data_IF_824921206340
#
_entry.id   IF_824921206340
#
_cell.length_a   1.000
_cell.length_b   1.000
_cell.length_c   1.000
_cell.angle_alpha   90.00
_cell.angle_beta   90.00
_cell.angle_gamma   90.00
#
_symmetry.space_group_name_H-M   'P 1'
#
loop_
_entity.id
_entity.type
_entity.pdbx_description
1 polymer ?
#
# COMPACT_ATOMS: atom_id res chain seq x y z
N UNK A 1 -0.83 -8.99 0.88
CA UNK A 1 0.90 -9.07 0.13
C UNK A 1 1.50 -8.16 0.91
N UNK A 2 2.91 -8.24 0.34
CA UNK A 2 4.66 -7.55 0.64
C UNK A 2 4.75 -6.88 -0.41
N UNK A 3 5.04 -5.70 -0.15
CA UNK A 3 5.93 -4.64 -1.02
C UNK A 3 7.03 -4.22 -0.65
N UNK A 4 8.34 -4.65 -0.87
CA UNK A 4 9.50 -3.85 -0.42
C UNK A 4 9.65 -2.50 -0.76
N UNK A 5 10.24 -1.92 -0.20
CA UNK A 5 10.97 -0.27 -0.37
C UNK A 5 12.22 -0.90 -1.10
N UNK A 6 12.32 -0.46 -2.78
CA UNK A 6 13.56 -1.00 -2.70
C UNK A 6 14.97 -1.09 -1.96
N UNK A 7 15.86 -2.24 -2.20
CA UNK A 7 17.14 -2.49 -1.20
C UNK A 7 17.83 -0.93 -1.07
N UNK A 8 17.61 -0.16 -1.45
CA UNK A 8 18.46 1.40 -1.39
C UNK A 8 18.05 2.01 -0.73
N UNK A 9 16.85 2.43 -0.43
CA UNK A 9 16.45 3.43 -0.22
C UNK A 9 16.42 3.84 1.01
N UNK A 10 15.86 4.77 1.64
CA UNK A 10 16.08 5.30 3.27
C UNK A 10 14.80 4.82 3.70
N UNK A 11 14.76 4.11 4.98
CA UNK A 11 13.91 3.71 5.83
C UNK A 11 13.00 4.54 6.02
N UNK A 12 11.76 4.22 6.09
CA UNK A 12 10.16 5.08 6.45
C UNK A 12 10.59 5.77 7.56
N UNK A 13 10.74 7.43 7.55
CA UNK A 13 10.63 7.87 8.40
C UNK A 13 9.46 8.47 9.43
N UNK A 14 9.06 9.05 9.87
CA UNK A 14 8.15 9.02 10.69
C UNK A 14 6.88 10.12 9.47
N UNK A 15 7.38 10.99 8.94
CA UNK A 15 6.32 11.71 8.30
C UNK A 15 5.87 10.97 6.70
N UNK A 16 6.67 9.86 6.38
CA UNK A 16 6.83 8.70 4.91
C UNK A 16 5.50 7.49 5.52
N UNK A 17 5.72 7.66 6.92
CA UNK A 17 4.47 6.65 7.51
C UNK A 17 2.93 7.34 7.11
N UNK A 18 2.59 8.70 7.39
CA UNK A 18 1.57 9.21 7.14
C UNK A 18 1.26 9.72 5.60
N UNK A 19 2.17 9.52 4.90
CA UNK A 19 2.36 9.75 3.73
C UNK A 19 1.76 8.42 2.85
N UNK A 20 2.28 7.49 3.07
CA UNK A 20 1.97 6.03 3.06
C UNK A 20 0.24 5.39 3.35
N UNK A 21 -0.06 5.75 4.64
CA UNK A 21 -1.39 6.04 4.88
C UNK A 21 -2.14 6.53 3.92
N UNK A 22 -1.87 7.97 3.96
CA UNK A 22 -2.85 8.57 2.70
C UNK A 22 -2.79 7.64 1.55
N UNK A 23 -1.86 7.82 0.80
CA UNK A 23 -1.31 6.97 -0.51
C UNK A 23 -2.71 5.58 -0.38
N UNK A 24 -2.34 4.43 0.72
CA UNK A 24 -3.39 3.59 0.72
C UNK A 24 -4.84 4.04 0.87
N UNK A 25 -5.12 5.03 2.06
CA UNK A 25 -6.63 5.34 1.67
C UNK A 25 -7.17 6.30 0.19
N UNK A 26 -5.80 6.77 -0.29
CA UNK A 26 -6.33 7.35 -1.62
C UNK A 26 -6.84 6.06 -2.73
N UNK A 27 -5.67 5.32 -3.04
CA UNK A 27 -6.21 4.20 -3.85
C UNK A 27 -7.41 3.28 -3.44
N UNK A 28 -7.39 3.06 -1.83
CA UNK A 28 -8.72 2.42 -1.93
C UNK A 28 -9.89 3.18 -2.24
N UNK A 29 -10.37 4.34 -1.60
CA UNK A 29 -11.43 5.36 -2.76
C UNK A 29 -11.51 5.29 -3.81
N UNK A 30 -10.02 5.87 -4.86
CA UNK A 30 -10.04 5.24 -6.12
C UNK A 30 -10.63 4.32 -7.02
N UNK A 31 -10.25 2.75 -6.37
CA UNK A 31 -10.30 1.77 -6.48
C UNK A 31 -11.50 0.77 -6.39
N UNK A 32 -11.70 1.05 -5.05
CA UNK A 32 -13.17 0.20 -4.35
C UNK A 32 -12.23 -0.65 -3.59
N UNK A 33 -11.48 -0.72 -3.75
CA UNK A 33 -11.09 -2.31 -3.13
C UNK A 33 -10.97 -2.42 -1.55
N UNK A 34 -11.58 -3.39 -0.81
CA UNK A 34 -11.68 -3.47 0.28
C UNK A 34 -10.58 -3.69 1.26
N UNK A 35 -9.84 -2.74 2.09
CA UNK A 35 -8.59 -2.78 3.13
C UNK A 35 -9.30 -3.15 4.05
N UNK A 36 -8.52 -4.56 4.48
CA UNK A 36 -8.73 -5.40 5.94
C UNK A 36 -7.76 -5.01 6.90
N UNK A 37 -6.63 -4.87 6.86
CA UNK A 37 -5.57 -3.62 7.36
C UNK A 37 -3.75 -4.05 6.80
N UNK A 38 -3.13 -2.96 7.77
CA UNK A 38 -2.07 -2.80 6.66
C UNK A 38 -0.71 -2.59 8.06
N UNK A 39 0.21 -3.12 7.78
CA UNK A 39 1.76 -2.99 8.87
C UNK A 39 2.41 -2.14 7.85
N UNK A 40 3.10 -1.13 8.28
CA UNK A 40 4.37 -0.72 7.78
C UNK A 40 5.81 -0.39 8.96
N UNK A 41 6.82 -1.30 7.84
CA UNK A 41 7.69 -1.53 8.54
C UNK A 41 8.26 0.07 7.99
N UNK A 42 9.86 -0.27 8.92
CA UNK A 42 10.99 0.45 8.23
C UNK A 42 11.17 0.33 7.10
N UNK A 43 11.40 -0.65 6.19
CA UNK A 43 12.03 -1.28 5.33
C UNK A 43 10.67 -1.24 3.72
N UNK A 44 9.45 -1.85 4.46
CA UNK A 44 8.63 -2.60 3.67
C UNK A 44 7.45 -2.23 4.51
N UNK A 45 6.00 -2.71 3.76
CA UNK A 45 4.89 -2.49 3.92
C UNK A 45 3.86 -3.45 3.70
N UNK A 46 3.19 -4.56 4.12
CA UNK A 46 1.88 -5.33 4.03
C UNK A 46 0.97 -4.73 4.26
N UNK A 47 -0.28 -5.02 3.28
CA UNK A 47 -1.38 -4.72 3.35
C UNK A 47 -1.94 -6.01 3.31
N UNK A 48 -3.62 -6.55 3.48
CA UNK A 48 -4.57 -7.06 3.19
C UNK A 48 -5.35 -6.90 2.71
N UNK A 49 -5.69 -6.89 1.48
CA UNK A 49 -6.84 -6.73 0.56
C UNK A 49 -7.44 -7.33 -0.26
N UNK A 50 -8.64 -7.10 -0.44
CA UNK A 50 -10.02 -7.89 -1.14
C UNK A 50 -9.89 -7.07 -2.45
N UNK A 51 -9.88 -7.23 -3.02
CA UNK A 51 -10.02 -6.80 -4.64
C UNK A 51 -11.77 -7.77 -5.29
N UNK A 52 -12.29 -6.90 -6.23
CA UNK A 52 -13.49 -7.66 -6.79
C UNK A 52 -13.39 -6.80 -8.15
N UNK A 53 -13.79 -7.97 -9.30
CA UNK A 53 -13.20 -8.11 -10.65
C UNK A 53 -14.30 -7.05 -10.71
N UNK A 54 -13.91 -6.72 -12.43
CA UNK A 54 -12.54 -6.22 -12.78
C UNK A 54 -11.36 -6.20 -12.39
N UNK A 55 -10.66 -5.35 -10.95
CA UNK A 55 -9.70 -5.19 -9.99
C UNK A 55 -8.93 -6.62 -10.19
N UNK A 56 -7.55 -5.89 -10.16
CA UNK A 56 -6.73 -7.01 -10.26
C UNK A 56 -5.97 -6.44 -9.00
N UNK A 57 -5.20 -7.59 -8.01
CA UNK A 57 -3.98 -7.27 -7.21
C UNK A 57 -3.34 -6.49 -7.97
N UNK A 58 -2.61 -6.65 -8.80
CA UNK A 58 -1.61 -6.01 -9.02
C UNK A 58 -1.93 -4.18 -9.75
N UNK A 59 -2.83 -4.58 -9.68
CA UNK A 59 -3.55 -3.00 -10.58
C UNK A 59 -3.31 -2.49 -9.50
N UNK A 60 -4.22 -2.39 -7.95
CA UNK A 60 -4.23 -1.98 -6.43
C UNK A 60 -2.70 -1.88 -6.31
N UNK A 61 -2.00 -2.55 -6.44
CA UNK A 61 -0.41 -2.72 -5.88
C UNK A 61 0.13 -1.06 -6.97
N UNK A 62 0.07 -0.99 -7.94
CA UNK A 62 0.55 -0.52 -9.13
C UNK A 62 0.06 1.28 -8.66
N UNK A 63 -1.13 1.13 -7.98
CA UNK A 63 -2.09 3.00 -7.64
C UNK A 63 -1.47 2.96 -6.87
N UNK A 64 -0.80 2.17 -5.67
CA UNK A 64 -0.57 2.38 -3.92
C UNK A 64 1.21 2.60 -4.39
N UNK A 65 1.82 2.15 -5.04
CA UNK A 65 3.48 2.59 -5.68
C UNK A 65 3.57 4.19 -6.07
#
# INVERSE_FOLDING_TARGET
MTVNVRKNRPVFTGDEYALMIAALENSRRKLSFRLCGYVLMPDHWHALIGVNHPLSISRAVQDIK
#
